data_IF_955588663380
#
_entry.id   IF_955588663380
#
_cell.length_a   1.000
_cell.length_b   1.000
_cell.length_c   1.000
_cell.angle_alpha   90.00
_cell.angle_beta   90.00
_cell.angle_gamma   90.00
#
_symmetry.space_group_name_H-M   'P 1'
#
loop_
_entity.id
_entity.type
_entity.pdbx_description
1 polymer ?
#
# COMPACT_ATOMS: atom_id res chain seq x y z
N UNK A 1 -16.88 15.98 -4.48
CA UNK A 1 -15.14 15.71 -4.91
C UNK A 1 -14.71 15.53 -6.20
N UNK A 2 -15.72 14.84 -6.89
CA UNK A 2 -15.15 14.62 -8.63
C UNK A 2 -14.61 16.04 -9.24
N UNK A 3 -15.09 17.23 -8.67
CA UNK A 3 -14.78 18.34 -9.32
C UNK A 3 -13.24 18.97 -9.07
N UNK A 4 -12.97 18.10 -7.73
CA UNK A 4 -11.80 18.66 -7.82
C UNK A 4 -10.36 17.72 -8.40
N UNK A 5 -10.86 16.57 -9.31
CA UNK A 5 -9.52 15.77 -9.99
C UNK A 5 -9.73 16.01 -11.09
N UNK A 6 -8.25 16.11 -11.62
CA UNK A 6 -7.74 16.32 -12.39
C UNK A 6 -8.31 14.94 -13.81
N UNK A 7 -8.34 15.29 -15.08
CA UNK A 7 -8.70 13.88 -15.91
C UNK A 7 -8.11 13.03 -15.76
N UNK A 8 -6.47 12.78 -15.53
CA UNK A 8 -6.33 11.60 -15.22
C UNK A 8 -6.11 10.80 -13.53
N UNK A 9 -6.35 11.69 -12.67
CA UNK A 9 -6.89 11.68 -11.16
C UNK A 9 -8.29 11.09 -11.49
N UNK A 10 -8.81 10.80 -12.05
CA UNK A 10 -10.24 10.52 -12.55
C UNK A 10 -10.47 9.23 -12.89
N UNK A 11 -9.78 8.73 -14.08
CA UNK A 11 -9.71 7.26 -14.46
C UNK A 11 -8.42 6.49 -13.87
N UNK A 12 -8.27 6.66 -12.76
CA UNK A 12 -7.56 5.92 -12.12
C UNK A 12 -8.58 5.22 -10.44
N UNK A 13 -9.64 5.89 -10.92
CA UNK A 13 -10.40 6.08 -9.41
C UNK A 13 -11.44 5.54 -9.96
N UNK A 14 -12.13 3.88 -9.56
CA UNK A 14 -12.97 3.19 -9.25
C UNK A 14 -13.77 3.57 -8.02
N UNK A 15 -14.80 4.27 -8.55
CA UNK A 15 -16.04 3.78 -6.39
C UNK A 15 -16.88 2.77 -7.08
N UNK A 16 -16.72 2.33 -6.14
CA UNK A 16 -17.37 0.76 -5.67
C UNK A 16 -18.26 0.78 -4.17
N UNK A 17 -19.21 -0.06 -4.48
CA UNK A 17 -19.64 -0.06 -3.65
C UNK A 17 -20.58 -1.46 -3.21
N UNK A 18 -20.74 -1.69 -1.77
CA UNK A 18 -21.02 -3.20 -1.21
C UNK A 18 -22.44 -3.68 -1.46
N UNK A 19 -23.06 -2.83 -1.76
CA UNK A 19 -24.85 -3.37 -1.91
C UNK A 19 -24.90 -3.17 -3.57
N UNK A 20 -23.93 -2.85 -4.29
CA UNK A 20 -24.19 -2.76 -6.45
C UNK A 20 -23.61 -4.08 -6.86
N UNK A 21 -24.31 -5.11 -6.90
CA UNK A 21 -23.54 -6.40 -7.44
C UNK A 21 -22.71 -5.94 -8.92
N UNK A 22 -22.73 -4.77 -9.36
CA UNK A 22 -22.00 -4.69 -10.63
C UNK A 22 -21.13 -4.11 -9.89
N UNK A 23 -20.76 -2.80 -9.18
CA UNK A 23 -19.96 -3.00 -8.31
C UNK A 23 -18.49 -3.28 -8.52
N UNK A 24 -19.52 -4.90 -7.04
CA UNK A 24 -18.43 -5.88 -6.61
C UNK A 24 -18.09 -6.81 -7.71
N UNK A 25 -18.71 -6.66 -9.09
CA UNK A 25 -17.57 -7.44 -9.78
C UNK A 25 -16.85 -6.36 -10.64
N UNK A 26 -16.77 -5.39 -10.79
CA UNK A 26 -15.57 -4.88 -11.01
C UNK A 26 -14.18 -4.46 -10.09
N UNK A 27 -14.78 -4.79 -8.56
CA UNK A 27 -13.77 -4.86 -7.13
C UNK A 27 -13.30 -6.31 -7.65
N UNK A 28 -13.64 -7.61 -8.04
CA UNK A 28 -13.37 -8.59 -8.20
C UNK A 28 -12.58 -8.90 -9.32
N UNK A 29 -12.68 -8.01 -10.27
CA UNK A 29 -12.00 -7.71 -11.42
C UNK A 29 -10.48 -7.73 -11.18
N UNK A 30 -10.05 -6.98 -10.02
CA UNK A 30 -8.99 -6.28 -9.73
C UNK A 30 -8.78 -6.75 -8.67
N UNK A 31 -8.90 -7.57 -8.11
CA UNK A 31 -8.83 -8.07 -6.43
C UNK A 31 -9.14 -9.25 -6.48
N UNK A 32 -8.16 -10.47 -5.78
CA UNK A 32 -9.30 -11.54 -5.73
C UNK A 32 -10.05 -11.64 -4.89
N UNK A 33 -11.59 -12.44 -4.49
CA UNK A 33 -12.37 -12.29 -3.23
C UNK A 33 -11.56 -13.02 -2.37
N UNK A 34 -11.14 -13.74 -2.76
CA UNK A 34 -9.78 -15.22 -1.29
C UNK A 34 -9.25 -14.44 -0.78
N UNK A 35 -8.49 -13.22 -0.92
CA UNK A 35 -7.65 -12.54 -0.12
C UNK A 35 -8.35 -11.31 0.27
N UNK A 36 -9.46 -10.95 -0.39
CA UNK A 36 -10.06 -9.37 -0.14
C UNK A 36 -10.84 -10.09 1.53
N UNK A 37 -11.16 -8.99 2.21
CA UNK A 37 -11.65 -9.04 3.54
C UNK A 37 -13.07 -9.23 3.29
N UNK A 38 -13.51 -10.30 4.58
CA UNK A 38 -15.45 -9.93 3.85
C UNK A 38 -15.99 -8.15 4.25
N UNK A 39 -15.42 -7.38 5.05
CA UNK A 39 -16.01 -6.28 5.06
C UNK A 39 -15.66 -5.45 4.27
N UNK A 40 -14.68 -6.16 3.21
CA UNK A 40 -14.72 -4.81 1.85
C UNK A 40 -15.94 -5.86 0.89
N UNK A 41 -16.25 -6.90 1.05
CA UNK A 41 -17.49 -7.90 0.37
C UNK A 41 -16.36 -8.95 -1.03
N UNK A 42 -15.23 -9.53 0.03
CA UNK A 42 -14.69 -10.92 -0.51
C UNK A 42 -15.12 -11.76 0.71
N UNK A 43 -14.21 -12.69 0.42
CA UNK A 43 -14.65 -13.88 0.87
C UNK A 43 -13.82 -14.39 2.16
N UNK A 44 -12.51 -13.91 2.64
CA UNK A 44 -11.53 -13.58 3.42
C UNK A 44 -12.40 -13.44 5.05
N UNK A 45 -12.12 -14.30 6.01
CA UNK A 45 -12.63 -14.05 6.94
C UNK A 45 -11.45 -13.52 8.17
N UNK A 46 -9.88 -13.24 7.57
CA UNK A 46 -9.38 -12.85 8.45
C UNK A 46 -9.28 -11.42 9.46
N UNK A 47 -8.94 -11.39 10.42
CA UNK A 47 -9.22 -10.31 11.70
C UNK A 47 -8.15 -9.20 11.83
N UNK A 48 -8.14 -8.54 11.41
CA UNK A 48 -6.88 -7.58 10.80
C UNK A 48 -6.39 -7.20 12.13
N UNK A 49 -4.89 -7.59 12.40
CA UNK A 49 -4.11 -7.36 13.34
C UNK A 49 -2.77 -6.10 13.32
N UNK A 50 -3.13 -5.39 13.33
CA UNK A 50 -2.28 -3.60 13.55
C UNK A 50 -0.89 -4.41 13.62
N UNK A 51 -0.44 -5.36 14.46
CA UNK A 51 1.17 -5.76 14.84
C UNK A 51 1.51 -6.44 13.82
N UNK A 52 0.80 -7.31 13.83
CA UNK A 52 1.28 -8.56 13.05
C UNK A 52 1.53 -7.87 11.40
N UNK A 53 0.47 -6.87 11.20
CA UNK A 53 0.67 -6.55 9.90
C UNK A 53 1.86 -5.06 9.83
N UNK A 54 1.82 -4.58 10.59
CA UNK A 54 3.22 -3.69 10.43
C UNK A 54 4.43 -4.10 10.79
N UNK A 55 4.61 -5.02 11.52
CA UNK A 55 5.98 -5.81 11.49
C UNK A 55 6.30 -6.69 10.15
N UNK A 56 4.71 -6.80 9.27
CA UNK A 56 5.47 -7.48 7.98
C UNK A 56 5.93 -6.66 6.84
N UNK A 57 4.77 -5.11 7.09
CA UNK A 57 5.03 -4.10 6.24
C UNK A 57 6.69 -4.02 6.52
N UNK A 58 6.95 -3.51 8.02
CA UNK A 58 8.50 -3.33 7.84
C UNK A 58 9.54 -4.28 7.38
N UNK A 59 9.31 -5.46 7.52
CA UNK A 59 9.88 -6.71 6.77
C UNK A 59 10.26 -6.78 5.43
N UNK A 60 8.97 -6.32 4.60
CA UNK A 60 8.75 -5.90 3.15
C UNK A 60 9.46 -5.15 2.98
N UNK A 61 9.67 -3.90 3.48
CA UNK A 61 9.76 -2.75 2.97
C UNK A 61 11.49 -2.66 2.70
N UNK A 62 12.11 -3.61 3.86
CA UNK A 62 13.74 -3.40 4.58
C UNK A 62 14.15 -4.09 3.13
N UNK A 63 13.26 -5.62 3.17
CA UNK A 63 13.82 -6.77 1.59
C UNK A 63 13.80 -6.05 0.40
N UNK A 64 12.66 -5.26 0.05
CA UNK A 64 12.55 -4.86 -1.36
C UNK A 64 13.68 -3.19 -0.75
N UNK A 65 14.06 -2.89 -0.34
CA UNK A 65 14.88 -2.08 -0.35
C UNK A 65 16.27 -2.31 -0.70
N UNK A 66 16.59 -3.32 -0.24
CA UNK A 66 17.47 -4.04 -0.09
C UNK A 66 17.94 -4.42 -1.66
N UNK A 67 16.89 -5.05 -2.22
CA UNK A 67 17.25 -5.79 -3.57
C UNK A 67 16.92 -4.88 -4.38
N UNK A 68 16.46 -3.07 -4.38
CA UNK A 68 16.57 -2.31 -5.01
C UNK A 68 17.75 -1.50 -4.88
N UNK A 69 18.60 -2.02 -4.09
CA UNK A 69 20.10 -1.18 -3.84
C UNK A 69 21.31 -2.17 -4.40
N UNK A 70 20.64 -3.49 -4.52
CA UNK A 70 21.96 -3.93 -5.55
C UNK A 70 21.49 -4.21 -6.70
N UNK A 71 20.66 -3.85 -7.47
CA UNK A 71 20.53 -3.39 -8.76
C UNK A 71 20.83 -1.79 -9.33
N UNK A 72 20.62 -0.81 -8.20
CA UNK A 72 21.57 0.88 -8.41
C UNK A 72 23.16 0.19 -8.20
N UNK A 73 23.53 -1.07 -7.78
CA UNK A 73 25.01 -1.40 -8.06
C UNK A 73 25.68 -2.10 -9.19
N UNK A 74 24.84 -2.57 -9.61
CA UNK A 74 25.37 -2.89 -11.27
C UNK A 74 26.03 -1.80 -12.32
N UNK A 75 25.01 -0.76 -11.81
CA UNK A 75 25.04 0.63 -12.81
C UNK A 75 25.78 1.72 -12.67
N UNK A 76 26.69 1.91 -11.51
CA UNK A 76 27.33 2.60 -11.03
C UNK A 76 28.86 2.47 -11.35
N UNK A 77 29.25 1.74 -12.87
CA UNK A 77 30.07 2.08 -13.25
C UNK A 77 30.72 3.45 -14.18
N UNK A 78 28.98 4.06 -13.82
CA UNK A 78 28.90 5.55 -14.72
C UNK A 78 27.82 6.52 -13.78
N UNK A 79 28.17 7.61 -13.47
CA UNK A 79 27.41 8.58 -12.54
C UNK A 79 26.65 8.13 -11.38
N UNK A 80 27.07 8.85 -10.58
CA UNK A 80 26.95 9.35 -9.20
C UNK A 80 25.48 9.36 -8.51
N UNK A 81 25.05 8.46 -8.18
CA UNK A 81 23.24 8.21 -7.03
C UNK A 81 23.70 8.70 -5.50
N UNK A 82 23.25 10.02 -5.19
CA UNK A 82 23.37 10.17 -3.88
C UNK A 82 21.95 10.33 -3.28
N UNK A 83 22.07 8.73 -2.82
CA UNK A 83 21.01 8.24 -2.10
C UNK A 83 20.70 9.34 -0.69
N UNK A 84 19.45 9.39 -0.36
CA UNK A 84 19.16 10.37 0.72
C UNK A 84 18.76 9.04 2.12
N UNK A 85 19.97 9.07 2.87
CA UNK A 85 19.69 8.36 4.22
C UNK A 85 18.47 8.95 4.93
N UNK A 86 17.01 7.73 4.48
CA UNK A 86 15.99 7.50 5.57
C UNK A 86 16.50 7.15 6.87
N UNK A 87 16.68 8.16 7.72
CA UNK A 87 16.39 7.15 9.18
C UNK A 87 15.43 6.62 9.63
N UNK A 88 15.34 5.68 10.41
CA UNK A 88 13.84 4.91 10.91
C UNK A 88 13.63 6.05 11.93
N UNK A 89 11.98 6.21 11.44
CA UNK A 89 11.34 7.31 12.45
C UNK A 89 11.19 7.13 13.65
N UNK A 90 11.56 7.19 14.93
CA UNK A 90 11.38 6.47 16.31
C UNK A 90 10.08 6.77 16.37
N UNK A 91 8.83 5.50 16.32
CA UNK A 91 7.88 5.86 17.00
C UNK A 91 8.07 6.72 18.37
N UNK A 92 7.58 7.95 18.80
CA UNK A 92 7.18 8.46 20.41
C UNK A 92 6.08 9.10 19.66
N UNK A 93 4.90 8.68 19.88
CA UNK A 93 3.53 9.30 20.02
C UNK A 93 3.10 8.85 21.33
N UNK A 94 3.41 9.16 22.48
CA UNK A 94 2.93 9.08 23.75
C UNK A 94 2.48 10.94 24.05
N UNK A 95 1.63 11.10 24.06
CA UNK A 95 1.08 11.92 25.38
C UNK A 95 0.82 13.74 25.07
N UNK A 96 -0.98 13.97 23.73
CA UNK A 96 -0.98 14.69 24.58
C UNK A 96 -2.43 14.92 24.71
N UNK A 97 -3.25 13.87 25.64
CA UNK A 97 -4.34 14.20 25.84
C UNK A 97 -4.97 14.94 26.92
N UNK A 98 -4.98 15.73 27.54
CA UNK A 98 -5.22 16.18 29.14
C UNK A 98 -6.96 17.22 28.53
#
# INVERSE_FOLDING_TARGET
MKVFLDPRSIEKLNFVYLKDEESMKVMHKYIDPEVLPVEFGGENNVVYNHEEYSKSMMKDDIKTASFWTVDLQTDHVNHGIVVPKIAPQSQNCELLGS
#
